data_IF_424027455937
#
_entry.id   IF_424027455937
#
_cell.length_a   1.000
_cell.length_b   1.000
_cell.length_c   1.000
_cell.angle_alpha   90.00
_cell.angle_beta   90.00
_cell.angle_gamma   90.00
#
_symmetry.space_group_name_H-M   'P 1'
#
loop_
_entity.id
_entity.type
_entity.pdbx_description
1 polymer ?
#
# COMPACT_ATOMS: atom_id res chain seq x y z
N UNK A 1 -2.50 -44.95 39.37
CA UNK A 1 -1.87 -44.40 38.69
C UNK A 1 -2.44 -43.57 37.21
N UNK A 2 -2.20 -42.27 37.44
CA UNK A 2 -2.63 -41.56 36.95
C UNK A 2 -3.90 -41.31 35.81
N UNK A 3 -4.82 -40.37 36.24
CA UNK A 3 -5.47 -38.85 35.89
C UNK A 3 -5.47 -38.41 34.02
N UNK A 4 -6.18 -38.61 33.33
CA UNK A 4 -7.13 -37.57 32.70
C UNK A 4 -6.23 -37.36 31.11
N UNK A 5 -7.46 -36.82 30.41
CA UNK A 5 -7.39 -35.91 29.54
C UNK A 5 -6.90 -35.87 28.15
N UNK A 6 -7.25 -35.44 27.15
CA UNK A 6 -7.91 -34.48 26.66
C UNK A 6 -7.85 -34.19 25.00
N UNK A 7 -8.60 -34.26 24.25
CA UNK A 7 -9.12 -33.61 22.94
C UNK A 7 -8.36 -32.41 22.64
N UNK A 8 -7.38 -31.85 21.44
CA UNK A 8 -7.64 -30.58 20.78
C UNK A 8 -6.22 -30.65 19.82
N UNK A 9 -6.73 -29.34 18.56
CA UNK A 9 -5.85 -28.93 17.68
C UNK A 9 -5.11 -29.71 16.74
N UNK A 10 -6.07 -29.81 15.30
CA UNK A 10 -5.58 -28.40 14.42
C UNK A 10 -4.30 -28.81 13.76
N UNK A 11 -3.74 -29.47 13.21
CA UNK A 11 -2.39 -29.23 12.64
C UNK A 11 -2.38 -28.22 11.56
N UNK A 12 -2.66 -26.58 11.71
CA UNK A 12 -2.02 -26.02 10.32
C UNK A 12 -0.74 -26.34 9.81
N UNK A 13 -0.55 -27.38 9.23
CA UNK A 13 0.65 -27.29 8.13
C UNK A 13 0.94 -25.75 7.63
N UNK A 14 2.61 -25.00 8.36
CA UNK A 14 3.54 -24.21 8.16
C UNK A 14 3.72 -24.61 6.67
N UNK A 15 3.47 -23.76 5.29
CA UNK A 15 3.88 -23.64 4.08
C UNK A 15 5.11 -22.75 4.51
N UNK A 16 6.04 -23.20 4.83
CA UNK A 16 7.39 -22.31 4.89
C UNK A 16 8.25 -23.24 3.74
N UNK A 17 8.39 -23.13 2.32
CA UNK A 17 9.50 -23.51 1.67
C UNK A 17 9.68 -22.33 0.63
N UNK A 18 10.59 -21.40 1.03
CA UNK A 18 11.06 -20.57 0.13
C UNK A 18 11.90 -21.31 -0.98
N UNK A 19 11.56 -20.83 -2.30
CA UNK A 19 12.34 -21.95 -3.39
C UNK A 19 13.07 -20.54 -4.27
N UNK A 20 14.12 -20.36 -4.36
CA UNK A 20 14.87 -18.79 -4.93
C UNK A 20 14.61 -19.02 -6.56
N UNK A 21 14.26 -17.94 -6.62
CA UNK A 21 13.95 -17.51 -7.92
C UNK A 21 15.17 -17.22 -8.74
N UNK A 22 15.00 -17.25 -10.22
CA UNK A 22 16.15 -17.50 -11.30
C UNK A 22 16.46 -15.46 -11.13
N UNK A 23 17.29 -15.23 -11.48
CA UNK A 23 17.79 -14.04 -12.40
C UNK A 23 17.38 -13.60 -13.94
N UNK A 24 16.82 -12.59 -14.08
CA UNK A 24 16.12 -11.78 -15.11
C UNK A 24 16.22 -12.85 -16.22
N UNK A 25 15.22 -12.84 -16.59
CA UNK A 25 14.51 -13.40 -18.46
C UNK A 25 14.05 -12.39 -18.89
N UNK A 26 14.15 -11.49 -20.24
CA UNK A 26 12.72 -10.23 -20.54
C UNK A 26 11.05 -11.01 -20.21
N UNK A 27 10.89 -10.01 -19.62
CA UNK A 27 9.31 -9.79 -20.17
C UNK A 27 8.88 -9.82 -21.70
N UNK A 28 8.77 -11.42 -22.01
CA UNK A 28 8.00 -11.88 -23.31
C UNK A 28 6.73 -11.25 -23.27
N UNK A 29 6.71 -10.02 -24.52
CA UNK A 29 5.76 -9.54 -24.31
C UNK A 29 4.26 -10.45 -24.97
N UNK A 30 3.49 -10.80 -24.36
CA UNK A 30 2.10 -11.50 -24.05
C UNK A 30 1.58 -11.27 -25.50
N UNK A 31 1.27 -11.48 -26.26
CA UNK A 31 0.77 -11.17 -27.70
C UNK A 31 -0.98 -10.97 -27.55
N UNK A 32 -1.50 -11.22 -26.21
CA UNK A 32 -2.88 -11.29 -26.30
C UNK A 32 -3.30 -11.43 -25.44
N UNK A 33 -2.31 -9.85 -24.52
CA UNK A 33 -3.44 -8.54 -23.52
C UNK A 33 -5.17 -8.50 -24.03
N UNK A 34 -5.50 -9.18 -23.56
CA UNK A 34 -7.09 -9.00 -24.10
C UNK A 34 -7.62 -7.19 -23.06
N UNK A 35 -7.42 -7.15 -21.87
CA UNK A 35 -7.11 -6.18 -21.07
C UNK A 35 -6.08 -5.56 -20.16
N UNK A 36 -5.76 -4.93 -20.14
CA UNK A 36 -4.64 -4.11 -19.12
C UNK A 36 -5.16 -2.72 -17.98
N UNK A 37 -5.35 -3.65 -16.77
CA UNK A 37 -5.87 -2.44 -15.95
C UNK A 37 -4.82 -1.24 -16.38
N UNK A 38 -5.79 0.08 -16.22
CA UNK A 38 -5.20 1.26 -16.98
C UNK A 38 -5.21 2.52 -15.91
N UNK A 39 -5.80 2.68 -14.66
CA UNK A 39 -5.90 3.40 -13.48
C UNK A 39 -6.65 2.46 -12.39
N UNK A 40 -6.02 2.45 -10.92
CA UNK A 40 -7.33 2.35 -9.78
C UNK A 40 -7.61 4.26 -9.67
N UNK A 41 -9.21 4.39 -9.49
CA UNK A 41 -9.27 5.47 -9.47
C UNK A 41 -9.87 5.61 -7.68
N UNK A 42 -9.45 6.86 -7.22
CA UNK A 42 -10.11 7.63 -5.63
C UNK A 42 -10.94 8.35 -5.70
N UNK A 43 -11.93 8.21 -5.70
CA UNK A 43 -13.05 9.54 -5.04
C UNK A 43 -12.30 10.22 -3.65
N UNK A 44 -12.18 11.67 -4.22
CA UNK A 44 -11.43 12.87 -3.09
C UNK A 44 -12.33 13.91 -3.22
N UNK A 45 -12.04 15.08 -2.33
CA UNK A 45 -12.63 16.12 -2.05
C UNK A 45 -11.96 17.24 -2.93
N UNK A 46 -10.87 16.25 -3.17
CA UNK A 46 -9.89 17.92 -4.05
C UNK A 46 -8.50 16.85 -4.52
N UNK A 47 -9.00 16.52 -5.83
CA UNK A 47 -8.23 15.78 -6.69
C UNK A 47 -7.14 16.30 -6.57
N UNK A 48 -6.28 17.25 -7.18
CA UNK A 48 -5.12 17.80 -7.24
C UNK A 48 -4.45 17.98 -5.57
N UNK A 49 -5.16 18.17 -4.40
CA UNK A 49 -4.42 18.69 -3.22
C UNK A 49 -3.98 16.97 -2.77
N UNK A 50 -4.95 15.97 -3.05
CA UNK A 50 -4.49 14.48 -2.88
C UNK A 50 -3.63 13.72 -3.47
N UNK A 51 -3.61 13.93 -5.08
CA UNK A 51 -2.97 13.59 -5.73
C UNK A 51 -1.42 14.18 -5.41
N UNK A 52 -1.26 15.18 -5.23
CA UNK A 52 -0.15 15.79 -4.57
C UNK A 52 0.86 14.84 -3.21
N UNK A 53 -0.20 14.67 -2.42
CA UNK A 53 0.13 13.56 -1.59
C UNK A 53 0.55 12.51 -2.15
N UNK A 54 -0.07 12.03 -2.62
CA UNK A 54 0.26 11.05 -2.76
C UNK A 54 1.53 10.77 -4.31
N UNK A 55 1.96 11.69 -5.02
CA UNK A 55 2.80 11.95 -5.77
C UNK A 55 4.21 12.20 -5.04
N UNK A 56 3.87 12.74 -3.64
CA UNK A 56 5.48 12.78 -2.66
C UNK A 56 5.71 11.61 -2.02
N UNK A 57 4.54 10.92 -1.70
CA UNK A 57 4.70 9.06 -1.44
C UNK A 57 5.58 8.38 -2.48
N UNK A 58 4.89 8.49 -3.51
CA UNK A 58 5.75 7.61 -4.75
C UNK A 58 6.93 7.47 -5.19
N UNK A 59 7.17 9.84 -4.80
CA UNK A 59 8.12 10.00 -5.97
C UNK A 59 7.84 10.11 -7.42
N UNK A 60 6.88 10.20 -7.97
CA UNK A 60 6.18 10.14 -9.23
C UNK A 60 5.20 11.42 -9.25
N UNK A 61 5.68 12.26 -10.56
CA UNK A 61 4.73 13.43 -10.67
C UNK A 61 3.28 13.33 -10.62
N UNK A 62 2.48 14.36 -10.79
CA UNK A 62 1.53 14.44 -11.44
C UNK A 62 1.21 14.84 -12.40
N UNK A 63 0.54 14.24 -13.79
CA UNK A 63 0.51 14.44 -15.22
C UNK A 63 0.61 16.27 -15.14
N UNK A 64 1.25 16.53 -16.48
CA UNK A 64 1.78 17.94 -16.31
C UNK A 64 1.08 18.81 -16.40
N UNK A 65 -0.10 18.55 -17.06
CA UNK A 65 -1.83 19.39 -17.59
C UNK A 65 -2.20 19.81 -16.38
N UNK A 66 -2.05 18.70 -15.22
CA UNK A 66 -3.19 18.97 -14.55
C UNK A 66 -2.95 20.13 -13.05
N UNK A 67 -3.90 20.89 -12.45
CA UNK A 67 -3.44 22.17 -11.67
C UNK A 67 -4.53 22.11 -10.88
N UNK A 68 -4.29 22.95 -9.82
CA UNK A 68 -5.25 22.93 -8.31
C UNK A 68 -6.83 23.55 -8.96
N UNK A 69 -7.93 22.85 -8.65
CA UNK A 69 -9.09 23.36 -8.81
C UNK A 69 -9.93 22.09 -10.07
N UNK A 70 -9.13 21.50 -10.45
CA UNK A 70 -9.27 20.69 -11.92
C UNK A 70 -10.55 19.34 -11.51
N UNK A 71 -10.92 18.66 -12.20
CA UNK A 71 -11.85 17.56 -11.42
C UNK A 71 -11.21 16.56 -11.13
N UNK A 72 -10.10 16.15 -12.30
CA UNK A 72 -9.51 15.02 -11.86
C UNK A 72 -7.31 15.33 -11.81
N UNK A 73 -6.70 14.32 -11.67
CA UNK A 73 -5.69 14.05 -11.06
C UNK A 73 -4.74 13.06 -11.29
N UNK A 74 -4.23 12.38 -12.22
CA UNK A 74 -3.16 11.58 -12.15
C UNK A 74 -1.40 11.29 -11.95
N UNK A 75 -1.17 10.64 -11.32
CA UNK A 75 -0.29 9.89 -11.24
C UNK A 75 0.16 8.69 -12.61
N UNK A 76 0.90 9.20 -13.45
CA UNK A 76 1.16 8.04 -14.51
C UNK A 76 1.84 7.10 -14.01
N UNK A 77 2.65 7.31 -13.30
CA UNK A 77 3.71 5.86 -13.29
C UNK A 77 3.20 5.20 -11.98
N UNK A 78 2.23 5.46 -11.30
CA UNK A 78 1.50 4.70 -10.21
C UNK A 78 0.25 3.59 -10.61
N UNK A 79 -0.01 4.67 -11.83
CA UNK A 79 -1.79 4.30 -12.25
C UNK A 79 -2.68 4.68 -11.42
N UNK A 80 -2.94 5.71 -10.79
CA UNK A 80 -3.98 6.29 -9.46
C UNK A 80 -4.32 7.70 -10.24
N UNK A 81 -5.25 7.32 -10.54
CA UNK A 81 -6.30 8.26 -11.18
C UNK A 81 -7.42 9.11 -9.73
N UNK A 82 -7.07 10.41 -9.28
CA UNK A 82 -8.07 11.35 -8.49
C UNK A 82 -9.52 11.92 -8.85
N UNK A 83 -10.25 11.49 -8.27
CA UNK A 83 -11.35 12.63 -9.41
C UNK A 83 -11.91 13.63 -8.14
N UNK A 84 -12.38 14.39 -8.05
CA UNK A 84 -13.50 15.41 -7.53
C UNK A 84 -14.88 15.36 -6.82
N UNK A 85 -15.68 14.21 -6.04
CA UNK A 85 -16.96 14.10 -5.64
C UNK A 85 -17.56 15.16 -4.52
N UNK A 86 -18.15 15.19 -5.04
CA UNK A 86 -19.70 16.16 -3.91
C UNK A 86 -19.30 15.35 -2.43
N UNK A 87 -19.24 13.97 -2.66
CA UNK A 87 -19.77 13.28 -1.27
C UNK A 87 -18.36 13.17 -0.58
N UNK A 88 -18.17 13.46 0.74
CA UNK A 88 -17.04 12.87 1.76
C UNK A 88 -17.01 11.48 2.12
N UNK A 89 -15.94 10.91 2.53
CA UNK A 89 -15.87 9.41 2.56
C UNK A 89 -16.74 9.40 3.73
N UNK A 90 -17.66 8.33 3.37
CA UNK A 90 -18.89 7.54 4.66
C UNK A 90 -18.20 6.40 5.08
N UNK A 91 -17.09 5.94 4.35
CA UNK A 91 -16.98 4.07 5.04
C UNK A 91 -15.53 3.72 4.85
N UNK A 92 -15.01 2.76 5.33
CA UNK A 92 -13.50 2.64 4.80
C UNK A 92 -13.23 1.73 3.83
N UNK A 93 -12.44 2.24 3.10
CA UNK A 93 -11.91 1.69 1.74
C UNK A 93 -12.09 -0.02 1.95
N UNK A 94 -12.36 -0.32 0.53
CA UNK A 94 -12.33 -2.07 0.59
C UNK A 94 -11.17 -2.29 -0.15
N UNK A 95 -10.66 -1.95 -0.49
CA UNK A 95 -9.37 -1.98 -1.38
C UNK A 95 -8.04 -1.16 -0.63
N UNK A 96 -6.83 -1.63 -0.68
CA UNK A 96 -5.53 -1.42 0.33
C UNK A 96 -4.60 -1.48 -0.54
N UNK A 97 -3.74 -0.21 -0.29
CA UNK A 97 -2.97 0.30 -0.91
C UNK A 97 -1.29 -0.62 0.30
N UNK A 98 -0.64 -1.47 -0.09
CA UNK A 98 0.76 -1.43 1.04
C UNK A 98 1.82 -1.20 0.69
N UNK A 99 2.27 -0.41 0.94
CA UNK A 99 3.71 0.71 0.58
C UNK A 99 4.46 -0.23 0.76
N UNK A 100 5.66 -0.84 0.44
CA UNK A 100 6.71 -1.24 0.95
C UNK A 100 7.74 -0.35 0.24
N UNK A 101 8.68 0.56 1.17
CA UNK A 101 10.03 1.54 1.39
C UNK A 101 10.70 0.79 0.59
N UNK A 102 11.30 1.57 -0.72
CA UNK A 102 12.29 0.71 -1.04
C UNK A 102 13.79 1.42 -0.61
N UNK A 103 14.14 2.71 -0.28
CA UNK A 103 15.56 3.39 -0.06
C UNK A 103 15.48 3.54 1.50
N UNK A 104 14.31 3.29 2.38
CA UNK A 104 14.48 2.96 3.99
C UNK A 104 13.72 2.21 4.73
N UNK A 105 13.90 2.03 5.92
CA UNK A 105 13.08 1.43 7.24
C UNK A 105 11.39 1.87 7.04
N UNK A 106 10.49 1.15 6.99
CA UNK A 106 9.08 1.01 7.69
C UNK A 106 9.03 2.16 8.52
N UNK A 107 9.95 2.62 10.00
CA UNK A 107 9.41 3.31 11.02
C UNK A 107 10.27 4.51 10.13
N UNK A 108 11.26 4.91 9.31
CA UNK A 108 11.46 6.39 8.73
C UNK A 108 10.72 7.02 7.80
N UNK A 109 9.88 5.72 6.93
CA UNK A 109 9.02 5.79 6.37
C UNK A 109 7.64 6.60 6.82
N UNK A 110 7.10 5.82 8.07
CA UNK A 110 6.28 5.99 8.36
C UNK A 110 6.19 7.45 9.23
N UNK A 111 7.20 8.10 9.74
CA UNK A 111 7.86 9.28 10.22
C UNK A 111 7.76 10.38 9.09
N UNK A 112 8.36 10.19 7.90
CA UNK A 112 7.97 11.09 7.04
C UNK A 112 6.88 11.48 6.08
N UNK A 113 5.84 9.72 6.24
CA UNK A 113 4.41 9.82 5.89
C UNK A 113 3.46 10.70 6.84
N UNK A 114 3.98 10.60 8.03
CA UNK A 114 3.13 11.30 9.35
C UNK A 114 3.45 12.84 8.83
N UNK A 115 4.39 13.47 8.12
CA UNK A 115 5.17 14.84 8.57
C UNK A 115 4.40 15.26 7.08
N UNK A 116 4.35 14.66 6.03
CA UNK A 116 4.01 14.98 4.75
C UNK A 116 1.78 14.93 5.04
N UNK A 117 1.54 14.70 6.05
CA UNK A 117 -0.02 14.85 6.38
C UNK A 117 -0.72 13.51 6.64
N UNK A 118 0.06 12.29 6.97
CA UNK A 118 -0.87 10.98 6.63
C UNK A 118 -1.12 11.05 8.29
N UNK A 119 -2.13 10.54 9.00
CA UNK A 119 -2.45 10.07 10.64
C UNK A 119 -2.21 8.63 10.68
N UNK A 120 -1.46 8.45 11.97
CA UNK A 120 -2.02 6.51 11.97
C UNK A 120 -3.42 6.26 12.28
N UNK A 121 -3.52 5.49 11.38
CA UNK A 121 -4.40 4.89 12.38
C UNK A 121 -4.83 3.82 13.18
N UNK A 122 -3.91 2.42 13.07
CA UNK A 122 -3.63 1.52 13.72
C UNK A 122 -1.95 0.89 13.89
N UNK A 123 -1.92 0.35 14.41
CA UNK A 123 -0.79 -0.43 15.16
C UNK A 123 -0.66 -1.81 14.84
N UNK A 124 -0.50 -2.32 13.72
CA UNK A 124 -0.39 -4.01 13.61
C UNK A 124 0.99 -4.54 13.39
N UNK A 125 1.90 -3.90 13.76
CA UNK A 125 3.40 -4.18 14.41
C UNK A 125 3.33 -4.87 15.24
N UNK A 126 4.23 -6.34 15.24
CA UNK A 126 4.01 -7.02 16.39
C UNK A 126 5.90 -7.08 16.68
N UNK A 127 5.90 -7.47 18.14
CA UNK A 127 7.40 -7.31 18.79
C UNK A 127 8.75 -7.97 17.98
N UNK A 128 8.22 -9.11 17.19
CA UNK A 128 9.46 -9.69 15.93
C UNK A 128 9.46 -8.77 15.11
N UNK A 129 9.31 -7.83 14.98
CA UNK A 129 9.17 -7.02 13.97
C UNK A 129 8.37 -6.94 12.48
N UNK A 130 7.97 -8.01 12.40
CA UNK A 130 6.44 -8.43 11.40
C UNK A 130 5.42 -7.75 11.68
N UNK A 131 4.47 -7.21 10.65
CA UNK A 131 3.11 -7.00 10.17
C UNK A 131 3.46 -5.48 9.73
N UNK A 132 2.74 -4.22 10.63
CA UNK A 132 2.58 -3.20 9.55
C UNK A 132 2.19 -2.13 10.30
N UNK A 133 1.98 -0.81 9.82
CA UNK A 133 1.03 0.65 10.77
C UNK A 133 0.13 0.37 9.39
N UNK A 134 -0.90 0.86 9.73
CA UNK A 134 -1.99 1.29 9.19
C UNK A 134 -2.25 3.18 9.58
N UNK A 135 -1.70 3.49 7.59
CA UNK A 135 -2.17 4.92 7.77
C UNK A 135 -3.31 5.34 7.37
N UNK A 136 -3.32 6.80 7.45
CA UNK A 136 -4.17 7.14 6.20
C UNK A 136 -3.97 8.53 5.52
N UNK A 137 -4.25 8.77 4.42
CA UNK A 137 -4.22 10.11 3.56
C UNK A 137 -4.69 11.27 4.77
N UNK A 138 -4.74 12.15 4.04
CA UNK A 138 -5.14 13.78 4.06
C UNK A 138 -6.88 13.26 4.22
N UNK A 139 -7.42 12.80 3.44
CA UNK A 139 -9.03 12.57 3.37
C UNK A 139 -9.73 11.63 3.66
N UNK A 140 -8.29 10.77 4.67
CA UNK A 140 -8.98 9.72 5.72
C UNK A 140 -9.01 8.01 4.89
N UNK A 141 -8.70 7.84 3.33
CA UNK A 141 -8.39 6.61 2.59
C UNK A 141 -7.14 5.78 3.55
N UNK A 142 -7.46 4.92 4.08
CA UNK A 142 -6.63 4.26 4.68
C UNK A 142 -5.17 3.24 3.26
N UNK A 143 -4.44 3.31 4.33
CA UNK A 143 -3.44 2.50 3.00
C UNK A 143 -2.00 1.89 4.53
N UNK A 144 -1.51 1.08 3.88
CA UNK A 144 -0.88 0.00 5.08
C UNK A 144 0.64 0.13 5.09
N UNK A 145 1.81 0.75 5.14
CA UNK A 145 3.22 0.78 5.48
C UNK A 145 3.52 -0.58 5.90
N UNK A 146 4.41 -1.68 5.31
CA UNK A 146 4.83 -2.68 5.43
C UNK A 146 6.68 -2.68 5.53
N UNK A 147 7.18 -3.58 5.90
CA UNK A 147 8.61 -3.49 5.81
C UNK A 147 9.42 -3.65 4.61
N UNK A 148 10.36 -2.31 4.14
CA UNK A 148 11.17 -2.82 3.54
C UNK A 148 11.66 -4.09 3.12
N UNK A 149 11.90 -3.82 1.52
CA UNK A 149 12.70 -5.20 0.91
C UNK A 149 13.76 -5.55 2.04
N UNK A 150 14.72 -4.68 2.65
CA UNK A 150 16.09 -4.75 3.30
C UNK A 150 15.61 -5.33 4.62
N UNK A 151 14.92 -4.81 5.16
CA UNK A 151 13.79 -5.41 6.46
C UNK A 151 13.49 -6.86 6.16
N UNK A 152 12.60 -7.45 5.25
CA UNK A 152 12.24 -8.26 4.90
C UNK A 152 13.45 -9.60 4.74
N UNK A 153 14.04 -9.17 3.99
CA UNK A 153 15.66 -9.59 4.02
C UNK A 153 16.23 -9.97 4.62
N UNK A 154 16.18 -9.36 5.94
CA UNK A 154 16.85 -9.64 6.99
C UNK A 154 16.42 -10.20 8.44
N UNK A 155 15.27 -10.94 8.16
CA UNK A 155 14.50 -11.47 9.15
C UNK A 155 13.46 -11.00 9.88
#
# INVERSE_FOLDING_TARGET
MDVARSAHLDECVSVEAESPLPRGNAVQKNPRMTSALRHVTIDSSDAYTLGSFWSEVFGQPLHEDDKPGDEEALIEGAGLLFVTVPEAKSRKNRIHFDLQPQDRTREEEVERLLALGATLVDDRRRPDGTGWAVLADPEGNEFCVERSAAERAAG
#
